data_IF_633449856640
#
_entry.id   IF_633449856640
#
_cell.length_a   1.000
_cell.length_b   1.000
_cell.length_c   1.000
_cell.angle_alpha   90.00
_cell.angle_beta   90.00
_cell.angle_gamma   90.00
#
_symmetry.space_group_name_H-M   'P 1'
#
loop_
_entity.id
_entity.type
_entity.pdbx_description
1 polymer ?
#
# COMPACT_ATOMS: atom_id res chain seq x y z
N UNK A 1 -13.72 11.73 15.06
CA UNK A 1 -13.92 10.65 13.63
C UNK A 1 -14.07 9.43 13.94
N UNK A 2 -14.51 8.94 13.65
CA UNK A 2 -14.44 6.90 13.67
C UNK A 2 -13.16 6.75 12.17
N UNK A 3 -13.57 7.34 11.12
CA UNK A 3 -13.28 7.31 9.88
C UNK A 3 -11.46 7.81 10.10
N UNK A 4 -11.61 9.25 11.17
CA UNK A 4 -10.43 9.87 11.14
C UNK A 4 -9.30 9.32 12.28
N UNK A 5 -9.64 8.61 13.32
CA UNK A 5 -8.69 7.43 13.99
C UNK A 5 -8.16 6.48 13.23
N UNK A 6 -8.65 5.56 12.25
CA UNK A 6 -8.68 4.57 11.48
C UNK A 6 -7.49 5.13 10.23
N UNK A 7 -7.64 6.18 9.89
CA UNK A 7 -6.61 6.83 8.71
C UNK A 7 -5.64 7.59 9.01
N UNK A 8 -5.60 8.12 10.33
CA UNK A 8 -4.34 9.27 10.65
C UNK A 8 -3.09 8.28 10.53
N UNK A 9 -3.22 7.29 10.85
CA UNK A 9 -1.81 6.50 10.91
C UNK A 9 -1.33 6.10 9.37
N UNK A 10 -2.86 5.72 8.55
CA UNK A 10 -2.28 5.73 7.79
C UNK A 10 -2.03 6.83 6.32
N UNK A 11 -2.33 7.63 6.79
CA UNK A 11 -2.24 9.21 5.98
C UNK A 11 -1.24 9.41 6.47
N UNK A 12 -0.37 9.33 7.59
CA UNK A 12 1.12 9.56 8.26
C UNK A 12 1.68 8.69 7.04
N UNK A 13 1.60 7.22 7.43
CA UNK A 13 2.76 6.23 6.21
C UNK A 13 2.78 6.59 5.03
N UNK A 14 1.38 6.89 4.58
CA UNK A 14 1.54 6.38 3.17
C UNK A 14 2.77 7.87 2.22
N UNK A 15 2.81 8.43 2.69
CA UNK A 15 3.45 9.55 2.03
C UNK A 15 5.22 8.51 1.81
N UNK A 16 5.36 8.10 2.47
CA UNK A 16 6.80 7.01 3.09
C UNK A 16 6.58 6.54 2.45
N UNK A 17 5.35 5.52 1.86
CA UNK A 17 5.74 4.19 1.05
C UNK A 17 5.55 4.23 -0.76
N UNK A 18 6.37 3.72 -0.88
CA UNK A 18 6.49 4.00 -2.62
C UNK A 18 5.77 2.58 -3.32
N UNK A 19 4.84 3.12 -3.98
CA UNK A 19 3.98 1.77 -5.12
C UNK A 19 2.87 1.42 -4.20
N UNK A 20 2.35 1.63 -3.30
CA UNK A 20 0.83 1.78 -2.66
C UNK A 20 -0.11 2.12 -3.92
N UNK A 21 -1.37 1.38 -4.11
CA UNK A 21 -2.22 1.66 -4.94
C UNK A 21 -3.60 2.15 -4.57
N UNK A 22 -4.04 1.02 -3.58
CA UNK A 22 -5.13 1.04 -2.46
C UNK A 22 -4.86 0.87 -1.26
N UNK A 23 -5.80 1.05 -0.44
CA UNK A 23 -6.15 0.55 1.39
C UNK A 23 -7.42 0.19 1.37
N UNK A 24 -7.71 -1.19 1.74
CA UNK A 24 -8.99 -1.49 1.90
C UNK A 24 -9.32 -1.13 3.55
N UNK A 25 -9.90 -0.96 3.61
CA UNK A 25 -11.02 -0.91 5.24
C UNK A 25 -11.91 -1.82 5.58
N UNK A 26 -11.79 -2.82 6.10
CA UNK A 26 -12.83 -3.45 6.77
C UNK A 26 -13.10 -3.82 8.03
N UNK A 27 -14.35 -4.40 8.69
CA UNK A 27 -14.72 -4.56 9.70
C UNK A 27 -13.85 -4.42 11.02
N UNK A 28 -13.10 -5.76 10.72
CA UNK A 28 -11.75 -5.67 11.83
C UNK A 28 -10.85 -4.38 12.13
N UNK A 29 -10.07 -3.76 11.04
CA UNK A 29 -9.69 -2.30 11.18
C UNK A 29 -10.34 -1.36 11.70
N UNK A 30 -12.22 -1.38 11.52
CA UNK A 30 -13.12 -0.07 12.20
C UNK A 30 -13.24 -0.57 13.97
N UNK A 31 -13.24 -1.91 14.10
CA UNK A 31 -13.17 -2.27 15.45
C UNK A 31 -11.70 -2.29 16.14
N UNK A 32 -10.97 -2.06 15.72
CA UNK A 32 -9.42 -1.49 15.99
C UNK A 32 -8.90 -3.12 16.29
N UNK A 33 -9.13 -4.21 15.35
CA UNK A 33 -8.79 -5.15 15.75
C UNK A 33 -7.16 -6.07 14.74
N UNK A 34 -7.21 -5.07 13.53
CA UNK A 34 -6.51 -5.51 12.57
C UNK A 34 -6.24 -4.01 12.14
N UNK A 35 -4.59 -3.79 11.48
CA UNK A 35 -4.10 -2.82 10.35
C UNK A 35 -5.28 -2.62 8.82
N UNK A 36 -5.34 -1.48 8.30
CA UNK A 36 -6.19 -1.39 7.40
C UNK A 36 -4.78 -2.39 6.46
N UNK A 37 -5.41 -2.96 5.57
CA UNK A 37 -4.80 -3.44 4.37
C UNK A 37 -4.18 -2.83 3.01
N UNK A 38 -3.04 -2.78 2.59
CA UNK A 38 -2.55 -1.91 1.69
C UNK A 38 -1.98 -2.60 0.29
N UNK A 39 -2.48 -2.33 -0.74
CA UNK A 39 -2.23 -3.19 -1.97
C UNK A 39 -0.91 -2.20 -2.90
N UNK A 40 -0.40 -3.14 -3.17
CA UNK A 40 0.89 -2.75 -3.87
C UNK A 40 0.72 -2.79 -5.39
N UNK A 41 0.95 -1.74 -6.30
CA UNK A 41 0.87 -1.82 -7.50
C UNK A 41 2.59 -2.80 -7.61
N UNK A 42 1.95 -3.68 -8.82
CA UNK A 42 3.67 -4.22 -9.77
C UNK A 42 3.96 -3.26 -9.94
N UNK A 43 5.26 -3.24 -9.77
CA UNK A 43 6.20 -2.21 -10.60
C UNK A 43 6.27 -2.81 -11.40
N UNK A 44 6.40 -2.17 -12.82
CA UNK A 44 6.52 -2.58 -14.00
C UNK A 44 8.33 -3.23 -14.06
N UNK A 45 8.43 -4.83 -13.62
CA UNK A 45 9.93 -5.41 -13.88
C UNK A 45 10.57 -4.41 -15.14
N UNK A 46 11.79 -3.70 -14.30
CA UNK A 46 12.29 -3.16 -15.05
C UNK A 46 13.08 -4.44 -16.26
N UNK A 47 12.66 -4.44 -17.24
CA UNK A 47 13.38 -5.55 -18.21
C UNK A 47 14.62 -5.15 -18.66
N UNK A 48 15.37 -6.02 -18.18
CA UNK A 48 16.88 -5.97 -18.25
C UNK A 48 17.07 -6.00 -19.65
N UNK A 49 18.20 -4.85 -20.59
CA UNK A 49 18.25 -5.28 -21.63
C UNK A 49 19.30 -6.63 -22.16
N UNK A 50 18.36 -7.77 -22.28
CA UNK A 50 19.09 -8.92 -22.68
C UNK A 50 19.71 -8.87 -23.96
N UNK A 51 20.90 -8.67 -23.28
CA UNK A 51 22.11 -8.34 -24.45
C UNK A 51 22.54 -9.77 -24.85
N UNK A 52 22.41 -9.34 -26.43
CA UNK A 52 22.42 -10.04 -27.82
C UNK A 52 24.04 -10.85 -27.11
N UNK A 53 24.13 -12.12 -27.26
CA UNK A 53 25.18 -13.00 -26.75
C UNK A 53 26.36 -12.86 -28.02
N UNK A 54 27.26 -12.28 -28.10
CA UNK A 54 28.15 -12.08 -29.73
C UNK A 54 28.58 -14.01 -29.85
#
# INVERSE_FOLDING_TARGET
>A
SIMEGILLDTMFDLPGLDGVEEVVINKEAVEGKSAPLKIYAERPERKEPVQPAS
#
